data_IF_882777435645
#
_entry.id   IF_882777435645
#
_cell.length_a   1.000
_cell.length_b   1.000
_cell.length_c   1.000
_cell.angle_alpha   90.00
_cell.angle_beta   90.00
_cell.angle_gamma   90.00
#
_symmetry.space_group_name_H-M   'P 1'
#
loop_
_entity.id
_entity.type
_entity.pdbx_description
1 polymer ?
#
# COMPACT_ATOMS: atom_id res chain seq x y z
N UNK A 1 23.54 -13.24 -42.68
CA UNK A 1 23.98 -13.96 -42.00
C UNK A 1 24.06 -13.66 -41.02
N UNK A 2 23.31 -13.17 -40.34
CA UNK A 2 23.67 -12.20 -39.43
C UNK A 2 22.37 -11.51 -39.17
N UNK A 3 21.36 -12.14 -39.24
CA UNK A 3 19.93 -11.34 -39.03
C UNK A 3 19.03 -11.83 -38.29
N UNK A 4 19.57 -12.77 -37.10
CA UNK A 4 18.97 -13.29 -36.16
C UNK A 4 18.44 -12.84 -34.85
N UNK A 5 19.61 -12.03 -34.87
CA UNK A 5 19.04 -11.34 -33.33
C UNK A 5 18.15 -10.57 -32.99
N UNK A 6 17.21 -9.79 -33.53
CA UNK A 6 16.13 -9.05 -32.89
C UNK A 6 14.87 -10.27 -32.42
N UNK A 7 14.93 -10.95 -32.86
CA UNK A 7 13.49 -12.00 -32.16
C UNK A 7 14.21 -11.91 -31.27
N UNK A 8 14.87 -12.18 -30.42
CA UNK A 8 14.95 -12.24 -29.17
C UNK A 8 14.22 -11.15 -27.97
N UNK A 9 14.29 -10.30 -28.32
CA UNK A 9 14.29 -8.90 -27.46
C UNK A 9 13.16 -8.80 -27.38
N UNK A 10 12.01 -9.16 -28.69
CA UNK A 10 10.24 -9.00 -28.11
C UNK A 10 9.91 -9.38 -27.34
N UNK A 11 10.22 -10.86 -26.78
CA UNK A 11 9.55 -11.48 -25.83
C UNK A 11 9.65 -11.01 -24.65
N UNK A 12 10.55 -10.30 -24.21
CA UNK A 12 10.82 -9.94 -22.93
C UNK A 12 9.66 -8.94 -22.80
N UNK A 13 9.39 -7.66 -23.34
CA UNK A 13 8.49 -6.38 -23.84
C UNK A 13 6.74 -7.19 -23.06
N UNK A 14 7.00 -8.45 -23.88
CA UNK A 14 5.21 -9.07 -23.41
C UNK A 14 4.91 -8.96 -22.25
N UNK A 15 5.96 -9.45 -21.09
CA UNK A 15 6.33 -9.86 -19.84
C UNK A 15 5.93 -8.71 -19.02
N UNK A 16 6.01 -7.39 -19.41
CA UNK A 16 6.35 -5.96 -18.66
C UNK A 16 4.97 -5.34 -19.11
N UNK A 17 4.53 -5.39 -20.43
CA UNK A 17 2.84 -5.29 -20.51
C UNK A 17 1.69 -5.18 -19.74
N UNK A 18 1.69 -6.81 -19.58
CA UNK A 18 0.71 -7.55 -18.51
C UNK A 18 0.64 -6.57 -17.31
N UNK A 19 1.77 -6.08 -16.47
CA UNK A 19 1.71 -5.58 -14.93
C UNK A 19 1.44 -4.21 -15.02
N UNK A 20 1.79 -3.26 -16.59
CA UNK A 20 1.67 -2.11 -16.38
C UNK A 20 0.22 -1.79 -16.78
N UNK A 21 -0.54 -2.52 -17.58
CA UNK A 21 -1.82 -2.41 -17.88
C UNK A 21 -2.73 -2.18 -16.89
N UNK A 22 -2.22 -3.28 -15.51
CA UNK A 22 -3.15 -2.61 -14.32
C UNK A 22 -2.54 -1.47 -13.97
N UNK A 23 -1.53 -0.82 -13.90
CA UNK A 23 -1.43 0.16 -13.22
C UNK A 23 -1.71 1.35 -14.07
N UNK A 24 -1.79 1.54 -15.40
CA UNK A 24 -2.71 2.73 -16.51
C UNK A 24 -4.09 2.55 -16.29
N UNK A 25 -4.58 1.29 -15.50
CA UNK A 25 -5.78 1.50 -15.49
C UNK A 25 -7.08 2.69 -14.18
N UNK A 26 -5.52 2.23 -13.18
CA UNK A 26 -6.16 2.74 -12.05
C UNK A 26 -4.97 3.92 -11.48
N UNK A 27 -3.94 4.85 -12.42
CA UNK A 27 -2.78 5.41 -11.79
C UNK A 27 -2.86 5.78 -9.92
N UNK A 28 -4.25 6.79 -10.14
CA UNK A 28 -4.33 7.15 -9.04
C UNK A 28 -4.68 6.26 -7.82
N UNK A 29 -4.93 4.63 -8.13
CA UNK A 29 -4.78 3.43 -6.99
C UNK A 29 -3.04 3.74 -6.41
N UNK A 30 -2.62 3.58 -7.81
CA UNK A 30 -0.76 3.27 -7.08
C UNK A 30 -0.20 4.50 -6.69
N UNK A 31 -0.39 6.43 -6.91
CA UNK A 31 -0.48 6.85 -6.33
C UNK A 31 -0.88 7.07 -5.06
N UNK A 32 -2.06 7.18 -4.31
CA UNK A 32 -2.29 6.43 -2.88
C UNK A 32 -1.49 5.32 -2.32
N UNK A 33 -0.72 4.43 -3.03
CA UNK A 33 -0.35 3.38 -2.21
C UNK A 33 0.81 4.27 -1.90
N UNK A 34 1.52 4.60 -3.02
CA UNK A 34 3.02 5.35 -2.80
C UNK A 34 2.58 6.41 -2.01
N UNK A 35 1.98 7.02 -1.71
CA UNK A 35 1.63 7.93 -0.58
C UNK A 35 1.78 7.10 1.07
N UNK A 36 0.85 6.03 0.94
CA UNK A 36 0.86 5.61 1.92
C UNK A 36 2.35 5.10 2.37
N UNK A 37 3.09 4.12 1.50
CA UNK A 37 4.40 3.96 1.85
C UNK A 37 5.36 5.05 2.35
N UNK A 38 5.11 5.99 1.89
CA UNK A 38 6.12 7.50 2.10
C UNK A 38 5.81 7.98 3.69
N UNK A 39 4.59 8.01 3.79
CA UNK A 39 4.04 8.41 5.26
C UNK A 39 4.58 7.50 6.57
N UNK A 40 4.74 6.21 6.01
CA UNK A 40 5.20 5.36 7.21
C UNK A 40 7.29 5.25 6.96
N UNK A 41 7.99 5.46 5.90
CA UNK A 41 9.08 5.97 6.38
C UNK A 41 9.86 6.42 7.26
N UNK A 42 8.94 7.97 7.71
CA UNK A 42 9.66 8.54 8.79
C UNK A 42 9.34 7.88 10.31
N UNK A 43 8.58 7.53 10.34
CA UNK A 43 7.76 6.73 11.96
C UNK A 43 9.32 6.44 12.70
N UNK A 44 10.22 5.65 12.49
CA UNK A 44 11.73 5.67 12.77
C UNK A 44 12.31 6.62 13.48
N UNK A 45 12.51 7.67 12.43
CA UNK A 45 13.35 8.48 12.70
C UNK A 45 12.55 10.00 13.49
N UNK A 46 10.73 10.24 13.64
CA UNK A 46 10.04 11.12 14.11
C UNK A 46 10.55 11.61 15.61
N UNK A 47 10.80 12.55 15.86
CA UNK A 47 10.30 12.90 17.67
C UNK A 47 9.09 11.84 18.20
N UNK A 48 8.81 11.81 19.80
CA UNK A 48 7.75 11.11 20.12
C UNK A 48 6.74 12.24 19.57
N UNK A 49 6.79 13.38 20.18
CA UNK A 49 5.91 14.14 19.77
C UNK A 49 5.03 14.67 18.35
N UNK A 50 5.93 13.76 17.36
CA UNK A 50 5.58 13.97 15.88
C UNK A 50 4.62 12.69 15.64
N UNK A 51 5.35 11.92 16.18
CA UNK A 51 4.49 10.12 15.86
C UNK A 51 3.11 10.08 15.69
N UNK A 52 2.29 10.78 16.64
CA UNK A 52 0.89 11.02 16.56
C UNK A 52 0.30 11.27 15.19
N UNK A 53 1.25 12.48 14.79
CA UNK A 53 0.75 12.82 13.41
C UNK A 53 1.00 12.23 12.24
N UNK A 54 2.40 11.72 12.52
CA UNK A 54 2.93 10.49 11.34
C UNK A 54 1.96 9.53 11.44
N UNK A 55 1.32 8.98 12.31
CA UNK A 55 0.49 7.64 12.28
C UNK A 55 -0.86 7.97 11.75
N UNK A 56 -1.03 9.10 12.10
CA UNK A 56 -2.77 9.63 11.55
C UNK A 56 -2.81 10.07 10.18
N UNK A 57 -1.31 10.42 9.62
CA UNK A 57 -1.47 10.33 8.63
C UNK A 57 -1.38 8.76 7.36
N UNK A 58 -0.37 8.28 8.17
CA UNK A 58 -0.31 6.93 8.06
C UNK A 58 -1.64 6.35 7.64
N UNK A 59 -2.86 6.45 8.64
CA UNK A 59 -3.85 5.97 8.70
C UNK A 59 -5.42 6.68 7.78
N UNK A 60 -4.84 7.85 7.73
CA UNK A 60 -5.66 8.57 6.59
C UNK A 60 -5.45 8.24 5.37
N UNK A 61 -3.92 7.65 4.68
CA UNK A 61 -3.52 7.61 3.36
C UNK A 61 -4.06 6.09 2.98
N UNK A 62 -4.14 5.10 4.41
CA UNK A 62 -5.03 3.76 4.04
C UNK A 62 -6.72 4.25 4.40
N UNK A 63 -7.16 4.58 4.67
CA UNK A 63 -8.57 4.99 4.59
C UNK A 63 -8.74 5.63 2.80
N UNK A 64 -7.86 6.61 2.58
CA UNK A 64 -7.93 6.76 1.18
C UNK A 64 -7.85 5.62 -0.05
N UNK A 65 -6.47 4.67 0.75
CA UNK A 65 -6.43 3.38 -0.30
C UNK A 65 -8.30 2.66 -0.45
N UNK A 66 -8.42 2.33 0.52
CA UNK A 66 -9.73 1.63 1.38
C UNK A 66 -10.99 2.24 -0.02
N UNK A 67 -11.26 3.50 0.16
CA UNK A 67 -12.24 4.22 0.11
C UNK A 67 -11.98 4.02 -1.74
N UNK A 68 -11.32 4.43 -2.17
CA UNK A 68 -11.35 4.70 -3.88
C UNK A 68 -11.03 3.47 -4.20
N UNK A 69 -10.68 2.55 -3.95
CA UNK A 69 -10.73 0.95 -4.12
C UNK A 69 -12.30 0.42 -4.36
N UNK A 70 -12.76 0.70 -2.80
CA UNK A 70 -13.95 0.69 -2.79
C UNK A 70 -15.54 1.15 -3.83
N UNK A 71 -14.81 2.28 -4.29
CA UNK A 71 -15.67 3.50 -5.30
C UNK A 71 -15.41 2.94 -6.61
N UNK A 72 -14.00 2.23 -7.09
CA UNK A 72 -13.63 2.06 -8.08
C UNK A 72 -13.25 0.54 -8.30
N UNK A 73 -14.05 0.01 -7.62
CA UNK A 73 -13.54 -1.83 -7.88
C UNK A 73 -13.96 -2.32 -9.47
N UNK A 74 -14.83 -2.22 -10.05
CA UNK A 74 -14.98 -2.48 -11.44
C UNK A 74 -14.48 -1.67 -12.41
N UNK A 75 -14.01 -0.82 -12.21
CA UNK A 75 -12.93 -0.07 -13.04
C UNK A 75 -11.50 -0.54 -12.88
N UNK A 76 -11.22 -1.09 -12.09
CA UNK A 76 -9.61 -1.20 -11.68
C UNK A 76 -9.69 -2.37 -11.31
N UNK A 77 -10.46 -3.25 -11.40
CA UNK A 77 -10.62 -4.81 -11.37
C UNK A 77 -10.47 -5.17 -10.36
N UNK A 78 -10.83 -4.50 -8.63
CA UNK A 78 -10.03 -4.86 -7.57
C UNK A 78 -10.92 -6.22 -7.59
N UNK A 79 -10.75 -7.24 -6.57
CA UNK A 79 -11.11 -8.53 -6.35
C UNK A 79 -11.85 -8.13 -4.88
N UNK A 80 -12.67 -8.68 -3.97
CA UNK A 80 -13.14 -8.84 -2.87
C UNK A 80 -12.21 -9.05 -1.89
N UNK A 81 -11.05 -10.01 -2.45
CA UNK A 81 -9.94 -10.10 -1.64
C UNK A 81 -9.35 -9.38 -0.71
N UNK A 82 -8.98 -8.38 -2.40
CA UNK A 82 -8.15 -7.64 -2.31
C UNK A 82 -8.69 -5.97 -1.74
N UNK A 83 -9.83 -5.56 -1.40
CA UNK A 83 -10.60 -4.79 -0.87
C UNK A 83 -10.32 -4.77 0.34
N UNK A 84 -11.02 -6.25 0.78
CA UNK A 84 -10.83 -6.50 2.28
C UNK A 84 -9.76 -6.45 2.91
N UNK A 85 -8.69 -6.63 2.34
CA UNK A 85 -6.92 -6.26 2.72
C UNK A 85 -6.96 -4.97 2.96
N UNK A 86 -7.45 -4.27 1.70
CA UNK A 86 -7.19 -2.70 1.99
C UNK A 86 -7.88 -2.63 3.53
N UNK A 87 -9.24 -2.75 3.69
CA UNK A 87 -9.86 -2.07 5.14
C UNK A 87 -9.23 -2.65 6.12
N UNK A 88 -8.41 -4.12 5.75
CA UNK A 88 -8.09 -4.40 7.06
C UNK A 88 -6.74 -3.81 7.59
N UNK A 89 -6.40 -3.10 6.36
CA UNK A 89 -4.59 -2.24 6.87
C UNK A 89 -5.35 -0.91 7.30
N UNK A 90 -6.38 -0.53 6.79
CA UNK A 90 -6.97 0.98 7.39
C UNK A 90 -7.65 0.84 8.71
N UNK A 91 -8.20 -0.43 9.12
CA UNK A 91 -8.28 -1.15 10.43
C UNK A 91 -6.99 -0.81 11.48
N UNK A 92 -6.39 -1.24 11.16
CA UNK A 92 -4.74 -1.67 11.56
C UNK A 92 -4.01 -0.02 12.04
N UNK A 93 -4.35 0.78 11.22
CA UNK A 93 -3.77 1.95 11.03
C UNK A 93 -4.12 2.58 12.01
N UNK A 94 -5.82 2.80 12.29
CA UNK A 94 -6.24 3.38 13.10
C UNK A 94 -6.11 3.54 14.24
N UNK A 95 -6.17 1.60 14.60
CA UNK A 95 -5.67 1.18 15.50
C UNK A 95 -4.16 1.50 16.30
N UNK A 96 -3.20 1.57 14.85
CA UNK A 96 -1.88 2.03 16.07
C UNK A 96 -1.89 3.40 16.28
N UNK A 97 -2.54 3.94 15.06
CA UNK A 97 -2.73 5.98 15.68
C UNK A 97 -3.30 6.16 16.63
N UNK A 98 -4.45 5.27 17.19
CA UNK A 98 -5.07 5.33 18.48
C UNK A 98 -3.71 5.02 19.79
N UNK A 99 -3.45 3.79 19.12
CA UNK A 99 -2.60 3.82 20.40
C UNK A 99 -1.46 4.41 20.50
N UNK A 100 -0.91 5.39 19.78
CA UNK A 100 0.36 6.05 19.89
C UNK A 100 -0.10 7.50 20.03
N UNK A 101 -1.30 7.95 19.85
CA UNK A 101 -1.75 8.97 19.96
C UNK A 101 -2.14 9.38 21.49
N UNK A 102 -2.64 8.25 22.47
CA UNK A 102 -2.62 7.81 23.55
C UNK A 102 -1.91 7.78 24.19
N UNK A 103 -0.78 7.92 23.80
CA UNK A 103 0.92 7.40 24.60
C UNK A 103 0.90 5.97 24.76
N UNK A 104 0.43 4.83 24.46
CA UNK A 104 0.37 3.87 24.68
C UNK A 104 1.82 3.21 24.29
N UNK A 105 2.26 2.29 24.66
CA UNK A 105 3.15 1.54 23.72
C UNK A 105 2.79 0.89 22.78
N UNK A 106 3.54 0.90 21.70
CA UNK A 106 3.02 0.49 20.22
C UNK A 106 3.45 -0.77 20.17
N UNK A 107 3.06 -2.38 20.44
CA UNK A 107 3.56 -2.83 20.17
C UNK A 107 4.43 -4.54 18.74
N UNK A 108 5.13 -4.50 19.04
CA UNK A 108 5.82 -4.69 17.43
C UNK A 108 5.06 -6.05 16.58
N UNK A 109 4.91 -5.90 15.49
CA UNK A 109 3.99 -6.41 14.68
C UNK A 109 4.73 -7.84 14.12
N UNK A 110 4.34 -9.07 14.06
CA UNK A 110 3.19 -9.32 14.91
C UNK A 110 3.42 -10.03 16.17
N UNK A 111 3.46 -9.47 17.31
CA UNK A 111 3.53 -9.73 18.55
C UNK A 111 2.71 -11.56 19.01
N UNK A 112 1.73 -11.46 18.73
CA UNK A 112 0.25 -12.14 19.14
C UNK A 112 1.07 -13.34 17.94
N UNK A 113 1.54 -13.94 16.80
CA UNK A 113 1.93 -14.81 16.28
C UNK A 113 3.07 -15.37 16.95
N UNK A 114 4.41 -14.91 17.33
CA UNK A 114 5.02 -15.04 17.70
C UNK A 114 4.84 -15.93 19.16
N UNK A 115 3.84 -15.31 19.50
CA UNK A 115 3.73 -16.41 20.75
C UNK A 115 2.93 -17.26 21.01
N UNK A 116 2.40 -17.43 20.23
CA UNK A 116 1.70 -19.28 19.90
C UNK A 116 2.58 -19.97 19.79
#
# INVERSE_FOLDING_TARGET
>A
MRTHLPTLVMMALVGYCSQASAQERCPELTRLRSEAAEAIKPRTSVAPSDRCGAYNRFSMAWGAIAQYANDHRELCDISIVLLSEFEKRHREAEKARDNVCAGRPLRPYPPDIIER
#
